data_IF_563904957243
#
_entry.id   IF_563904957243
#
_cell.length_a   1.000
_cell.length_b   1.000
_cell.length_c   1.000
_cell.angle_alpha   90.00
_cell.angle_beta   90.00
_cell.angle_gamma   90.00
#
_symmetry.space_group_name_H-M   'P 1'
#
loop_
_entity.id
_entity.type
_entity.pdbx_description
1 polymer ?
#
# COMPACT_ATOMS: atom_id res chain seq x y z
N UNK A 1 -19.82 10.84 2.49
CA UNK A 1 -18.85 11.89 2.75
C UNK A 1 -17.30 11.03 2.54
N UNK A 2 -16.58 12.13 1.70
CA UNK A 2 -15.45 11.55 0.59
C UNK A 2 -14.00 12.32 1.82
N UNK A 3 -13.45 11.29 2.25
CA UNK A 3 -12.26 11.71 3.16
C UNK A 3 -10.94 12.29 2.42
N UNK A 4 -10.65 13.57 2.52
CA UNK A 4 -9.94 14.10 1.43
C UNK A 4 -8.41 14.64 2.34
N UNK A 5 -7.86 13.38 1.34
CA UNK A 5 -6.05 13.84 2.00
C UNK A 5 -5.43 14.74 0.89
N UNK A 6 -4.75 15.50 1.42
CA UNK A 6 -3.64 16.86 0.15
C UNK A 6 -2.52 16.17 0.37
N UNK A 7 -2.04 15.65 -0.19
CA UNK A 7 -0.32 14.91 -0.28
C UNK A 7 0.74 15.71 -1.36
N UNK A 8 1.38 15.78 -0.83
CA UNK A 8 2.94 15.98 -1.34
C UNK A 8 3.84 15.20 -1.31
N UNK A 9 4.56 14.98 -2.64
CA UNK A 9 5.47 14.23 -3.31
C UNK A 9 7.13 14.99 -2.94
N UNK A 10 7.61 15.24 -1.63
CA UNK A 10 8.53 15.98 -1.45
C UNK A 10 10.16 15.59 -1.58
N UNK A 11 10.34 15.20 -2.92
CA UNK A 11 11.23 14.39 -3.54
C UNK A 11 12.64 15.61 -4.25
N UNK A 12 12.83 16.03 -4.98
CA UNK A 12 13.88 16.95 -5.25
C UNK A 12 15.12 17.70 -4.47
N UNK A 13 15.70 16.81 -4.37
CA UNK A 13 16.86 16.99 -3.36
C UNK A 13 18.40 17.28 -4.32
N UNK A 14 17.75 17.83 -5.94
CA UNK A 14 18.88 18.11 -6.47
C UNK A 14 19.15 19.52 -6.67
N UNK A 15 17.65 20.07 -7.02
CA UNK A 15 17.56 21.59 -7.28
C UNK A 15 17.26 22.43 -6.01
N UNK A 16 18.15 23.28 -5.76
CA UNK A 16 17.81 24.20 -4.40
C UNK A 16 16.51 25.20 -4.73
N UNK A 17 16.16 25.82 -5.96
CA UNK A 17 15.10 26.00 -6.31
C UNK A 17 13.41 25.35 -5.87
N UNK A 18 13.56 24.09 -6.29
CA UNK A 18 12.64 23.30 -5.95
C UNK A 18 11.97 23.45 -4.51
N UNK A 19 12.75 23.81 -3.70
CA UNK A 19 12.48 24.20 -2.28
C UNK A 19 11.11 25.10 -2.05
N UNK A 20 11.44 26.45 -2.95
CA UNK A 20 10.28 27.19 -2.98
C UNK A 20 9.02 26.74 -3.47
N UNK A 21 8.93 25.48 -4.02
CA UNK A 21 7.46 25.33 -4.20
C UNK A 21 7.02 24.67 -3.16
N UNK A 22 8.14 23.53 -2.54
CA UNK A 22 7.59 23.43 -0.84
C UNK A 22 7.04 24.29 -0.01
N UNK A 23 7.46 25.27 0.03
CA UNK A 23 7.49 26.07 1.42
C UNK A 23 5.99 27.20 0.98
N UNK A 24 5.75 27.51 -0.74
CA UNK A 24 4.91 28.13 -1.06
C UNK A 24 3.25 27.01 -0.88
N UNK A 25 3.25 25.74 -1.32
CA UNK A 25 2.32 24.73 -1.49
C UNK A 25 1.50 25.10 0.18
N UNK A 26 2.63 24.36 1.58
CA UNK A 26 2.33 24.01 2.67
C UNK A 26 1.89 25.54 3.22
N UNK A 27 2.04 26.22 3.17
CA UNK A 27 1.65 27.84 3.08
C UNK A 27 0.01 28.03 2.82
N UNK A 28 0.18 27.71 1.41
CA UNK A 28 -1.49 27.91 0.75
C UNK A 28 -2.39 27.10 1.86
N UNK A 29 -1.66 25.90 1.82
CA UNK A 29 -3.17 24.86 2.25
C UNK A 29 -3.30 24.99 4.05
N UNK A 30 -2.01 25.07 4.35
CA UNK A 30 -2.31 26.09 6.02
C UNK A 30 -3.00 26.92 6.09
N UNK A 31 -2.71 27.97 5.13
CA UNK A 31 -3.65 28.71 5.49
C UNK A 31 -4.99 29.06 5.29
N UNK A 32 -5.47 28.27 4.40
CA UNK A 32 -6.83 27.39 4.08
C UNK A 32 -7.37 26.87 5.12
N UNK A 33 -6.55 25.88 6.56
CA UNK A 33 -6.74 25.73 7.50
C UNK A 33 -6.83 24.09 7.25
N UNK A 34 -6.04 23.69 6.15
CA UNK A 34 -6.18 22.38 6.09
C UNK A 34 -4.54 22.19 6.44
N UNK A 35 -4.36 20.50 7.04
CA UNK A 35 -2.57 19.89 7.19
C UNK A 35 -2.32 19.33 5.88
N UNK A 36 -1.03 19.62 5.56
CA UNK A 36 -0.26 19.71 4.48
C UNK A 36 0.13 17.70 4.95
N UNK A 37 -0.04 16.75 4.01
CA UNK A 37 0.90 15.55 4.55
C UNK A 37 1.74 15.71 3.21
N UNK A 38 3.24 15.51 3.63
CA UNK A 38 4.21 15.80 2.82
C UNK A 38 5.10 13.90 2.94
N UNK A 39 4.90 13.29 2.22
CA UNK A 39 5.80 11.86 1.64
C UNK A 39 7.63 12.74 1.37
N UNK A 40 8.03 12.67 2.24
CA UNK A 40 9.69 13.26 2.15
C UNK A 40 10.47 12.24 1.88
N UNK A 41 11.69 12.36 1.04
CA UNK A 41 12.38 11.71 0.55
C UNK A 41 13.43 12.50 1.46
N UNK A 42 14.25 11.30 2.24
CA UNK A 42 14.98 11.54 3.14
C UNK A 42 16.71 12.36 3.01
N UNK A 43 17.32 12.26 1.31
CA UNK A 43 17.80 13.08 1.18
C UNK A 43 17.29 14.65 0.59
N UNK A 44 16.18 14.24 0.67
CA UNK A 44 15.67 16.14 0.10
C UNK A 44 15.55 17.39 1.68
N UNK A 45 15.71 15.73 2.64
CA UNK A 45 15.37 16.76 3.66
C UNK A 45 17.21 16.97 4.36
N UNK A 46 18.12 16.68 3.75
CA UNK A 46 19.68 16.81 3.84
C UNK A 46 19.80 17.95 3.10
N UNK A 47 19.56 17.56 1.93
CA UNK A 47 19.41 18.57 1.09
C UNK A 47 19.28 20.30 1.41
N UNK A 48 18.39 20.77 2.31
CA UNK A 48 17.20 21.63 2.20
C UNK A 48 18.55 21.97 3.40
N UNK A 49 18.89 20.86 4.19
CA UNK A 49 20.04 21.78 5.64
C UNK A 49 21.07 21.72 4.69
N UNK A 50 21.69 21.17 3.73
CA UNK A 50 22.86 21.59 2.89
C UNK A 50 23.07 23.03 2.36
N UNK A 51 21.30 23.55 1.80
CA UNK A 51 20.94 24.35 1.23
C UNK A 51 20.74 25.45 2.24
N UNK A 52 21.02 25.68 3.63
CA UNK A 52 20.47 26.60 4.47
C UNK A 52 19.06 26.95 4.24
N UNK A 53 18.25 26.03 4.02
CA UNK A 53 16.54 26.05 3.57
C UNK A 53 15.97 26.07 4.99
N UNK A 54 16.43 26.62 6.51
CA UNK A 54 15.64 26.82 7.47
C UNK A 54 14.56 26.91 7.54
N UNK A 55 14.37 28.17 6.59
CA UNK A 55 12.48 28.50 6.15
C UNK A 55 11.24 27.35 5.63
N UNK A 56 11.93 26.45 4.75
CA UNK A 56 11.47 24.86 4.23
C UNK A 56 11.50 24.10 5.52
N UNK A 57 12.71 23.91 6.37
CA UNK A 57 12.52 23.05 7.48
C UNK A 57 11.50 23.22 8.23
N UNK A 58 11.49 24.62 8.59
CA UNK A 58 10.45 24.96 9.79
C UNK A 58 8.98 24.83 9.45
N UNK A 59 9.01 25.23 7.99
CA UNK A 59 7.56 24.91 7.38
C UNK A 59 7.15 23.49 7.78
N UNK A 60 8.20 22.66 6.91
CA UNK A 60 7.76 21.29 6.85
C UNK A 60 7.24 20.24 8.41
N UNK A 61 8.10 21.31 9.07
CA UNK A 61 7.81 20.79 10.90
C UNK A 61 6.50 20.84 11.46
N UNK A 62 5.68 21.90 10.61
CA UNK A 62 4.42 22.35 10.55
C UNK A 62 3.44 21.54 10.10
N UNK A 63 4.07 20.51 8.74
CA UNK A 63 3.36 19.79 8.38
C UNK A 63 3.15 18.23 9.11
N UNK A 64 1.94 17.49 8.19
CA UNK A 64 2.16 15.44 8.91
C UNK A 64 3.21 15.65 7.52
N UNK A 65 4.27 14.62 8.44
CA UNK A 65 5.19 14.07 7.30
C UNK A 65 5.48 11.97 7.72
N UNK A 66 5.71 11.85 6.07
CA UNK A 66 5.35 10.80 6.02
C UNK A 66 6.88 9.93 4.99
N UNK A 67 7.21 8.94 4.94
CA UNK A 67 8.13 8.82 4.38
C UNK A 67 7.94 8.19 2.79
N UNK A 68 9.30 9.00 2.14
CA UNK A 68 9.01 8.67 0.88
C UNK A 68 10.60 8.11 0.23
N UNK A 69 11.30 7.17 1.33
CA UNK A 69 12.41 6.46 1.13
C UNK A 69 13.40 7.49 1.18
N UNK A 70 14.60 6.57 1.59
CA UNK A 70 16.00 7.34 1.43
C UNK A 70 16.37 8.13 0.46
N UNK A 71 15.87 7.13 -0.72
CA UNK A 71 16.63 8.25 -2.44
C UNK A 71 15.72 8.39 -3.30
N UNK A 72 14.56 7.88 -3.35
CA UNK A 72 13.49 7.18 -4.34
C UNK A 72 14.14 6.92 -5.60
N UNK A 73 14.19 7.33 -6.37
CA UNK A 73 14.32 6.37 -7.68
C UNK A 73 16.06 6.53 -8.21
N UNK A 74 16.86 7.42 -7.02
CA UNK A 74 18.18 6.63 -7.25
C UNK A 74 18.62 4.96 -7.05
N UNK A 75 19.53 4.77 -7.98
CA UNK A 75 19.26 3.27 -7.98
C UNK A 75 20.61 2.78 -6.79
N UNK A 76 19.91 1.73 -6.21
CA UNK A 76 19.37 0.45 -6.49
C UNK A 76 17.70 1.06 -5.37
N UNK A 77 16.66 0.79 -5.93
CA UNK A 77 15.16 1.29 -5.33
C UNK A 77 14.85 0.50 -4.91
N UNK A 78 13.92 0.50 -4.13
CA UNK A 78 13.40 -0.51 -3.08
C UNK A 78 13.15 -2.13 -3.71
N UNK A 79 12.54 -1.95 -5.13
CA UNK A 79 12.10 -3.53 -5.94
C UNK A 79 13.70 -4.01 -6.20
N UNK A 80 15.04 -3.22 -6.74
CA UNK A 80 16.24 -3.60 -6.61
C UNK A 80 16.72 -4.20 -6.00
N UNK A 81 16.36 -3.97 -4.47
CA UNK A 81 17.81 -3.99 -3.47
C UNK A 81 16.63 -5.30 -3.16
N UNK A 82 15.44 -5.53 -3.14
CA UNK A 82 14.80 -6.69 -2.04
C UNK A 82 14.04 -7.87 -3.25
N UNK A 83 14.93 -7.72 -4.49
CA UNK A 83 14.27 -8.83 -5.49
C UNK A 83 15.44 -10.20 -5.29
N UNK A 84 15.01 -10.44 -3.80
CA UNK A 84 15.69 -11.51 -3.51
C UNK A 84 14.94 -12.99 -3.28
N UNK A 85 15.85 -14.37 -3.91
CA UNK A 85 14.93 -15.39 -3.24
C UNK A 85 14.48 -15.59 -1.83
N UNK A 86 15.82 -15.40 -1.07
CA UNK A 86 15.64 -15.44 0.47
C UNK A 86 14.89 -14.27 1.00
N UNK A 87 13.11 -14.59 1.65
CA UNK A 87 12.73 -12.78 2.16
C UNK A 87 13.17 -12.50 3.42
N UNK A 88 13.81 -13.38 4.49
CA UNK A 88 14.42 -12.61 5.59
C UNK A 88 15.45 -11.70 5.05
N UNK A 89 16.44 -11.78 4.07
CA UNK A 89 17.72 -11.65 3.73
C UNK A 89 17.24 -10.14 2.72
N UNK A 90 16.11 -10.02 2.43
CA UNK A 90 15.08 -9.15 1.60
C UNK A 90 15.00 -8.16 2.70
N UNK A 91 13.95 -8.63 3.89
CA UNK A 91 13.63 -7.67 5.19
C UNK A 91 14.71 -6.91 5.92
N UNK A 92 16.06 -7.89 5.90
CA UNK A 92 17.12 -7.24 6.63
C UNK A 92 17.33 -6.11 5.53
N UNK A 93 17.60 -6.14 4.66
CA UNK A 93 18.12 -5.16 3.19
C UNK A 93 16.98 -3.73 3.68
N UNK A 94 15.59 -3.86 3.43
CA UNK A 94 14.84 -3.03 3.49
C UNK A 94 15.08 -2.17 4.84
N UNK A 95 14.75 -3.17 6.00
CA UNK A 95 14.72 -2.28 6.78
C UNK A 95 16.36 -1.44 7.25
N UNK A 96 17.39 -1.70 6.88
CA UNK A 96 18.99 -1.12 6.96
C UNK A 96 18.67 0.51 6.30
N UNK A 97 18.24 -0.17 5.02
CA UNK A 97 17.99 1.43 4.29
C UNK A 97 16.46 1.85 4.77
N UNK A 98 15.58 2.09 4.90
CA UNK A 98 14.62 2.76 5.50
C UNK A 98 14.36 2.89 7.36
N UNK A 99 14.93 2.05 7.70
CA UNK A 99 14.95 2.62 9.55
C UNK A 99 16.46 3.95 9.20
N UNK A 100 17.51 4.15 8.44
CA UNK A 100 17.92 5.18 8.18
C UNK A 100 17.58 6.31 7.29
N UNK A 101 16.82 6.18 6.39
CA UNK A 101 15.55 6.95 6.01
C UNK A 101 14.91 8.22 7.10
N UNK A 102 14.33 7.34 8.18
CA UNK A 102 13.57 7.38 9.03
C UNK A 102 14.41 8.46 10.09
N UNK A 103 14.83 7.75 10.53
CA UNK A 103 16.05 8.17 11.52
C UNK A 103 16.34 9.62 10.76
N UNK A 104 17.06 10.27 9.57
CA UNK A 104 17.26 11.17 9.02
C UNK A 104 16.23 11.77 9.36
N UNK A 105 14.93 11.66 8.80
CA UNK A 105 13.63 12.56 8.48
C UNK A 105 13.37 13.15 10.41
N UNK A 106 13.49 11.79 11.13
CA UNK A 106 13.31 12.45 13.02
C UNK A 106 14.26 13.06 13.18
N UNK A 107 15.42 13.21 13.13
CA UNK A 107 16.85 14.06 13.14
C UNK A 107 16.32 15.69 12.43
N UNK A 108 15.68 15.78 11.56
CA UNK A 108 16.03 17.17 10.69
C UNK A 108 14.29 17.83 11.14
N UNK A 109 13.83 17.11 10.80
CA UNK A 109 12.03 17.19 10.73
C UNK A 109 11.54 17.35 11.91
N UNK A 110 11.79 16.35 13.23
CA UNK A 110 11.75 16.41 14.48
C UNK A 110 11.01 14.92 14.43
N UNK A 111 10.30 14.56 15.62
CA UNK A 111 9.63 13.45 16.15
C UNK A 111 8.29 12.71 15.34
N UNK A 112 8.86 12.78 13.98
CA UNK A 112 7.40 12.41 13.08
C UNK A 112 7.04 10.96 13.74
N UNK A 113 5.73 10.43 13.50
CA UNK A 113 5.05 9.79 13.87
C UNK A 113 4.65 9.43 12.08
N UNK A 114 5.29 8.87 11.59
CA UNK A 114 5.01 8.17 10.01
C UNK A 114 3.65 7.13 9.74
N UNK A 115 2.43 7.91 9.42
CA UNK A 115 1.48 7.11 9.12
C UNK A 115 0.99 6.38 7.51
N UNK A 116 2.36 7.13 6.63
CA UNK A 116 1.92 6.30 5.29
C UNK A 116 3.75 6.59 4.87
N UNK A 117 3.65 5.12 4.55
CA UNK A 117 5.18 5.49 3.30
C UNK A 117 4.16 5.23 1.94
N UNK A 118 5.03 6.05 0.76
CA UNK A 118 4.91 6.57 0.02
C UNK A 118 6.17 5.85 -1.25
N UNK A 119 5.89 4.39 -1.06
CA UNK A 119 7.42 4.20 -2.43
C UNK A 119 7.65 4.44 -3.50
N UNK A 120 8.61 4.98 -4.31
CA UNK A 120 8.69 5.51 -5.78
C UNK A 120 7.91 4.91 -6.70
N UNK A 121 7.64 5.74 -7.57
CA UNK A 121 6.66 5.30 -9.33
C UNK A 121 5.92 4.47 -9.08
N UNK A 122 5.12 4.37 -7.84
CA UNK A 122 3.97 3.37 -7.58
C UNK A 122 4.42 2.07 -7.79
N UNK A 123 5.68 1.70 -6.89
CA UNK A 123 6.87 0.48 -6.95
C UNK A 123 6.00 -0.35 -5.67
N UNK A 124 5.08 -1.02 -5.86
CA UNK A 124 4.43 -1.77 -4.52
C UNK A 124 5.31 -2.98 -4.29
N UNK A 125 6.55 -3.05 -3.83
CA UNK A 125 7.19 -4.05 -3.25
C UNK A 125 6.66 -4.98 -1.82
N UNK A 126 6.38 -6.16 -2.16
CA UNK A 126 5.57 -6.80 -1.83
C UNK A 126 6.05 -6.69 0.28
N UNK A 127 7.77 -7.04 0.21
CA UNK A 127 8.68 -7.11 1.03
C UNK A 127 8.32 -5.38 2.08
N UNK A 128 8.29 -4.46 1.22
CA UNK A 128 8.25 -3.39 1.73
C UNK A 128 7.00 -2.92 2.90
N UNK A 129 5.80 -3.68 2.07
CA UNK A 129 4.43 -3.41 2.82
C UNK A 129 4.33 -4.23 3.94
N UNK A 130 5.59 -5.73 4.22
CA UNK A 130 5.19 -6.53 4.88
C UNK A 130 6.15 -5.73 6.30
N UNK A 131 7.62 -4.98 5.60
CA UNK A 131 8.14 -4.02 6.40
C UNK A 131 7.53 -2.90 7.08
N UNK A 132 6.91 -1.89 6.30
CA UNK A 132 6.33 -0.77 6.88
C UNK A 132 5.14 -1.15 8.11
N UNK A 133 4.77 -2.42 7.95
CA UNK A 133 3.88 -2.87 8.80
C UNK A 133 4.21 -3.59 9.65
N UNK A 134 5.65 -3.93 9.57
CA UNK A 134 5.99 -4.40 11.14
C UNK A 134 6.88 -2.76 11.97
N UNK A 135 7.68 -1.99 11.00
CA UNK A 135 8.03 -0.76 11.75
C UNK A 135 6.60 0.20 12.75
N UNK A 136 5.04 -0.32 12.21
CA UNK A 136 4.16 0.57 12.71
C UNK A 136 3.59 1.16 11.71
N UNK A 137 4.09 1.39 10.62
CA UNK A 137 3.41 2.46 9.65
C UNK A 137 2.25 1.44 8.57
N UNK A 138 0.99 2.62 9.35
CA UNK A 138 -0.67 1.47 8.40
C UNK A 138 -0.46 1.57 7.23
N UNK A 139 -0.28 2.79 6.48
CA UNK A 139 -0.50 3.04 4.80
C UNK A 139 0.05 2.74 4.54
N UNK A 140 0.09 2.42 2.63
CA UNK A 140 0.70 2.55 1.66
C UNK A 140 0.15 3.20 0.72
N UNK A 141 0.98 4.49 0.35
CA UNK A 141 -0.11 5.58 -0.39
C UNK A 141 1.06 4.95 -1.95
N UNK A 142 0.19 5.52 -2.85
CA UNK A 142 0.33 5.18 -4.06
C UNK A 142 0.41 3.86 -4.59
N UNK A 143 -0.26 2.75 -3.96
CA UNK A 143 -0.51 1.56 -4.05
C UNK A 143 -1.11 0.83 -5.47
N UNK A 144 -0.67 -0.15 -5.84
CA UNK A 144 -0.69 -0.77 -7.37
C UNK A 144 -2.34 -1.91 -6.65
N UNK A 145 -2.37 -1.83 -5.73
CA UNK A 145 -3.49 -2.84 -5.18
C UNK A 145 -4.32 -1.66 -4.02
N UNK A 146 -4.96 -1.31 -5.14
CA UNK A 146 -6.57 -0.44 -4.28
C UNK A 146 -7.74 -0.79 -5.50
N UNK A 147 -9.00 0.09 -4.85
CA UNK A 147 -9.92 -0.07 -5.07
C UNK A 147 -10.14 1.21 -6.05
N UNK A 148 -9.73 1.36 -7.06
CA UNK A 148 -9.65 2.90 -7.70
C UNK A 148 -11.04 3.58 -7.84
N UNK A 149 -11.98 2.51 -8.61
CA UNK A 149 -13.04 2.99 -9.18
C UNK A 149 -14.27 3.95 -8.03
N UNK A 150 -13.89 3.27 -6.80
CA UNK A 150 -14.69 4.21 -5.86
C UNK A 150 -13.70 4.54 -4.11
N UNK A 151 -12.24 4.85 -4.52
CA UNK A 151 -11.27 4.83 -3.62
C UNK A 151 -11.37 4.19 -2.03
N UNK A 152 -12.00 2.67 -1.91
CA UNK A 152 -12.09 2.06 -1.10
C UNK A 152 -10.96 1.50 -0.24
N UNK A 153 -10.57 1.70 0.96
CA UNK A 153 -9.29 1.16 1.67
C UNK A 153 -9.46 0.11 1.73
N UNK A 154 -8.32 -0.64 1.42
CA UNK A 154 -8.49 -2.42 1.19
C UNK A 154 -7.02 -2.36 2.40
N UNK A 155 -6.86 -3.58 2.61
CA UNK A 155 -5.68 -4.61 3.40
C UNK A 155 -5.03 -5.44 2.26
N UNK A 156 -3.77 -5.39 2.24
CA UNK A 156 -2.69 -6.05 1.72
C UNK A 156 -1.64 -6.26 2.34
N UNK A 157 -0.96 -7.31 2.44
CA UNK A 157 0.60 -7.35 3.41
C UNK A 157 0.09 -7.03 4.45
N UNK A 158 -0.53 -7.19 5.07
CA UNK A 158 -0.87 -6.28 6.48
C UNK A 158 -0.56 -4.45 6.88
N UNK A 159 -0.85 -4.14 5.50
CA UNK A 159 -1.15 -2.67 5.40
C UNK A 159 -2.24 -1.97 4.89
N UNK A 160 -3.22 -0.79 5.11
CA UNK A 160 -4.05 -0.27 4.45
C UNK A 160 -3.40 0.37 2.88
N UNK A 161 -4.00 -0.40 2.19
CA UNK A 161 -3.47 0.66 0.91
C UNK A 161 -4.36 1.10 -0.17
N UNK A 162 -3.92 2.14 -0.58
CA UNK A 162 -4.41 3.51 -0.80
C UNK A 162 -4.02 3.88 -2.63
N UNK A 163 -4.83 3.91 -3.38
CA UNK A 163 -4.22 4.38 -4.37
C UNK A 163 -4.26 6.45 -4.18
N UNK A 164 -3.62 6.77 -5.89
CA UNK A 164 -3.71 8.64 -6.19
C UNK A 164 -4.74 8.25 -6.99
N UNK A 165 -5.34 9.41 -6.61
CA UNK A 165 -6.53 9.93 -7.48
C UNK A 165 -6.71 11.31 -8.31
N UNK A 166 -6.31 11.80 -7.85
CA UNK A 166 -5.81 13.44 -8.71
C UNK A 166 -4.70 14.56 -8.53
N UNK A 167 -4.05 14.75 -9.74
CA UNK A 167 -3.01 15.18 -9.42
C UNK A 167 -3.43 17.25 -9.49
N UNK A 168 -2.77 17.22 -8.75
CA UNK A 168 -2.37 19.34 -8.60
C UNK A 168 -1.60 19.59 -9.48
N UNK A 169 -0.53 18.59 -9.96
CA UNK A 169 0.33 19.70 -10.76
C UNK A 169 0.32 20.43 -12.27
N UNK A 170 -0.82 19.90 -12.51
CA UNK A 170 -1.64 20.92 -14.33
C UNK A 170 -2.18 21.88 -13.61
N UNK A 171 -2.46 22.51 -12.47
CA UNK A 171 -3.20 23.12 -11.32
C UNK A 171 -2.44 25.07 -12.43
N UNK A 172 -1.13 24.87 -12.26
CA UNK A 172 -0.41 26.32 -13.39
C UNK A 172 -1.08 26.17 -15.19
N UNK A 173 -1.46 25.59 -15.12
CA UNK A 173 -2.41 25.14 -16.92
C UNK A 173 -3.91 24.93 -17.13
N UNK A 174 -4.37 24.62 -16.07
CA UNK A 174 -6.06 24.33 -15.87
C UNK A 174 -6.69 25.53 -15.45
N UNK A 175 -8.16 25.63 -16.37
CA UNK A 175 -9.31 26.35 -16.09
C UNK A 175 -9.71 26.36 -14.44
N UNK A 176 -10.05 27.09 -14.11
CA UNK A 176 -11.46 26.98 -13.04
C UNK A 176 -12.51 26.02 -13.11
N UNK A 177 -12.85 25.74 -14.35
CA UNK A 177 -13.72 24.73 -14.73
C UNK A 177 -13.39 23.14 -14.97
N UNK A 178 -11.95 23.15 -14.97
CA UNK A 178 -11.16 22.22 -14.93
C UNK A 178 -10.99 21.59 -13.23
N UNK A 179 -10.55 22.98 -12.57
CA UNK A 179 -10.67 22.36 -11.00
C UNK A 179 -12.37 21.79 -10.31
N UNK A 180 -13.38 22.42 -10.91
CA UNK A 180 -14.62 21.82 -10.79
C UNK A 180 -14.95 20.23 -11.25
N UNK A 181 -14.45 19.96 -12.27
CA UNK A 181 -14.55 19.10 -12.99
C UNK A 181 -14.26 17.85 -12.40
N UNK A 182 -12.75 18.24 -11.64
CA UNK A 182 -12.01 17.49 -10.56
C UNK A 182 -12.53 16.84 -9.42
N UNK A 183 -13.15 18.24 -9.04
CA UNK A 183 -13.75 18.15 -7.43
C UNK A 183 -15.49 17.51 -7.49
N UNK A 184 -15.85 17.31 -8.28
CA UNK A 184 -17.03 16.62 -8.77
C UNK A 184 -16.79 15.43 -8.83
N UNK A 185 -16.06 14.38 -9.24
CA UNK A 185 -14.91 13.26 -9.30
C UNK A 185 -14.37 12.58 -8.33
N UNK A 186 -14.24 13.59 -7.47
CA UNK A 186 -13.70 13.42 -6.14
C UNK A 186 -14.64 13.11 -4.97
N UNK A 187 -15.89 13.63 -5.43
CA UNK A 187 -16.92 13.57 -4.37
C UNK A 187 -17.65 12.02 -4.51
N UNK A 188 -17.03 11.24 -5.70
CA UNK A 188 -17.80 9.94 -6.13
C UNK A 188 -16.85 8.87 -5.36
N UNK A 189 -15.94 9.30 -4.60
CA UNK A 189 -14.73 8.53 -3.79
C UNK A 189 -15.80 7.85 -2.30
N UNK A 190 -15.07 7.13 -1.71
CA UNK A 190 -15.18 7.51 -0.13
C UNK A 190 -13.27 7.65 0.52
N UNK A 191 -12.55 7.81 0.52
CA UNK A 191 -11.43 8.28 0.28
C UNK A 191 -10.94 8.68 -1.09
N UNK A 192 -10.10 9.69 -1.05
CA UNK A 192 -9.51 10.45 -2.02
C UNK A 192 -8.24 11.36 -1.57
N UNK A 193 -7.15 10.57 -2.47
CA UNK A 193 -5.91 11.31 -2.69
C UNK A 193 -5.81 12.22 -3.51
N UNK A 194 -5.70 13.78 -3.53
CA UNK A 194 -5.29 14.81 -4.05
C UNK A 194 -3.57 14.59 -4.22
N UNK A 195 -2.79 14.36 -4.90
CA UNK A 195 -1.20 15.00 -4.95
C UNK A 195 -0.44 15.99 -5.62
N UNK A 196 0.01 16.35 -5.25
CA UNK A 196 1.33 17.29 -5.93
C UNK A 196 3.04 17.21 -5.84
N UNK A 197 3.70 17.31 -6.58
CA UNK A 197 5.29 17.28 -6.87
C UNK A 197 5.45 18.82 -6.46
N UNK A 198 5.62 19.14 -5.59
CA UNK A 198 6.07 20.62 -5.18
C UNK A 198 7.21 21.18 -5.76
N UNK A 199 8.22 20.39 -6.21
CA UNK A 199 8.82 20.20 -7.46
C UNK A 199 8.55 21.10 -8.52
N UNK A 200 7.52 20.50 -9.05
CA UNK A 200 7.01 20.87 -10.35
C UNK A 200 6.69 22.71 -10.57
N UNK A 201 6.11 23.06 -9.12
CA UNK A 201 5.89 24.60 -9.03
C UNK A 201 6.73 25.10 -8.81
N UNK A 202 8.26 25.12 -8.94
CA UNK A 202 9.94 25.52 -9.16
C UNK A 202 10.37 25.36 -10.21
N UNK A 203 10.05 23.77 -10.83
CA UNK A 203 11.54 23.65 -11.43
C UNK A 203 9.95 22.78 -12.88
N UNK A 204 10.66 23.38 -14.50
CA UNK A 204 10.08 22.74 -15.40
C UNK A 204 9.77 21.04 -15.24
N UNK A 205 10.79 20.50 -15.12
CA UNK A 205 11.15 19.06 -15.70
C UNK A 205 11.45 18.03 -14.60
N UNK A 206 10.58 16.85 -13.97
CA UNK A 206 10.92 16.18 -13.21
C UNK A 206 12.93 16.09 -12.64
N UNK A 207 13.72 15.76 -11.51
CA UNK A 207 14.65 15.92 -11.65
C UNK A 207 15.63 14.81 -11.48
N UNK A 208 14.51 13.29 -11.39
CA UNK A 208 14.66 12.20 -11.55
C UNK A 208 14.57 11.27 -13.00
N UNK A 209 13.85 12.09 -13.85
CA UNK A 209 13.70 11.72 -15.31
C UNK A 209 15.37 12.16 -16.24
N UNK A 210 15.81 13.00 -15.85
CA UNK A 210 17.35 13.19 -16.09
C UNK A 210 18.57 13.07 -15.53
N UNK A 211 18.68 12.49 -14.66
CA UNK A 211 19.42 12.53 -13.51
C UNK A 211 19.57 10.59 -13.16
N UNK A 212 18.44 9.72 -12.83
CA UNK A 212 18.02 8.43 -12.38
C UNK A 212 17.15 7.30 -13.69
N UNK A 213 17.08 7.72 -14.76
CA UNK A 213 16.14 6.97 -15.59
C UNK A 213 16.69 6.27 -15.87
N UNK A 214 16.52 5.24 -15.65
CA UNK A 214 17.29 3.62 -15.97
C UNK A 214 18.49 3.53 -15.61
N UNK A 215 19.76 4.62 -14.94
CA UNK A 215 20.78 4.16 -14.71
C UNK A 215 21.09 5.49 -14.08
N UNK A 216 22.33 5.44 -12.62
CA UNK A 216 22.37 6.43 -11.79
C UNK A 216 23.44 7.44 -12.60
N UNK A 217 23.08 8.54 -12.71
CA UNK A 217 24.08 10.29 -13.34
C UNK A 217 24.97 10.25 -11.62
N UNK A 218 26.22 10.06 -11.88
CA UNK A 218 27.11 10.46 -10.84
C UNK A 218 26.35 12.09 -10.44
N UNK A 219 26.97 12.40 -9.54
CA UNK A 219 26.46 13.55 -8.84
C UNK A 219 26.83 14.99 -8.89
N UNK A 220 28.32 14.43 -9.29
CA UNK A 220 29.21 16.03 -9.75
C UNK A 220 28.54 16.23 -11.29
N UNK A 221 27.37 15.53 -11.83
CA UNK A 221 27.43 15.30 -12.97
C UNK A 221 25.69 15.84 -13.14
N UNK A 222 25.03 16.11 -12.16
CA UNK A 222 23.32 16.13 -11.94
C UNK A 222 22.91 16.78 -12.50
N UNK A 223 22.24 17.14 -13.54
CA UNK A 223 20.97 18.43 -13.97
C UNK A 223 20.27 18.57 -13.18
N UNK A 224 20.01 20.14 -12.80
CA UNK A 224 19.19 21.00 -12.45
C UNK A 224 18.31 21.67 -13.41
N UNK A 225 17.04 21.39 -13.28
CA UNK A 225 15.47 21.67 -14.23
C UNK A 225 15.80 23.14 -14.28
N UNK A 226 15.23 23.55 -15.30
CA UNK A 226 14.79 25.45 -15.29
C UNK A 226 13.96 25.52 -14.39
N UNK A 227 13.59 26.84 -14.34
CA UNK A 227 12.59 27.41 -13.42
C UNK A 227 11.38 27.36 -14.20
N UNK A 228 9.87 26.85 -13.63
CA UNK A 228 8.46 27.11 -14.30
C UNK A 228 8.58 28.76 -14.58
N UNK A 229 7.74 28.94 -15.92
CA UNK A 229 7.43 30.53 -16.16
C UNK A 229 6.62 31.20 -14.93
N UNK A 230 6.95 32.44 -13.72
CA UNK A 230 6.41 33.26 -13.59
C UNK A 230 4.91 32.66 -13.45
N UNK A 231 4.06 32.75 -14.34
CA UNK A 231 2.91 33.47 -14.92
C UNK A 231 1.90 32.23 -14.40
N UNK A 232 2.62 30.58 -14.10
CA UNK A 232 2.07 29.22 -14.30
C UNK A 232 2.53 29.19 -12.66
N UNK A 233 3.41 29.62 -12.05
CA UNK A 233 3.18 29.68 -10.69
C UNK A 233 2.12 30.36 -9.98
N UNK A 234 1.86 31.30 -10.31
CA UNK A 234 1.26 32.36 -10.26
C UNK A 234 -0.63 31.67 -9.85
N UNK A 235 -0.67 31.33 -11.29
CA UNK A 235 -2.10 30.51 -11.84
C UNK A 235 -2.30 29.18 -11.17
N UNK A 236 -0.87 28.61 -10.94
CA UNK A 236 -1.35 27.29 -10.12
C UNK A 236 -1.38 27.92 -8.38
N UNK A 237 -1.29 29.06 -7.83
CA UNK A 237 -1.74 29.52 -6.81
C UNK A 237 -2.87 29.66 -6.61
N UNK A 238 -3.38 30.70 -7.29
CA UNK A 238 -4.41 30.70 -7.38
C UNK A 238 -5.60 29.45 -7.72
N UNK A 239 -5.57 28.89 -8.57
CA UNK A 239 -6.03 27.49 -8.73
C UNK A 239 -6.03 26.61 -7.44
N UNK A 240 -5.10 26.60 -6.77
CA UNK A 240 -5.15 25.89 -5.15
C UNK A 240 -5.75 26.19 -4.15
N UNK A 241 -5.55 27.80 -3.79
CA UNK A 241 -6.36 28.75 -3.21
C UNK A 241 -8.07 28.62 -3.91
N UNK A 242 -8.36 28.55 -4.46
CA UNK A 242 -9.50 28.22 -5.42
C UNK A 242 -10.28 26.87 -5.11
N UNK A 243 -9.65 25.62 -5.50
CA UNK A 243 -9.95 24.58 -5.22
C UNK A 243 -9.84 24.62 -3.52
N UNK A 244 -9.14 24.76 -2.65
CA UNK A 244 -9.09 24.76 -1.28
C UNK A 244 -10.49 25.24 -0.77
N UNK A 245 -10.67 26.00 -0.91
CA UNK A 245 -12.06 27.14 -0.41
C UNK A 245 -12.82 26.12 -1.25
N UNK A 246 -13.41 26.23 -2.54
CA UNK A 246 -14.14 24.94 -2.94
C UNK A 246 -14.75 23.72 -1.99
N UNK A 247 -13.27 22.85 -1.72
CA UNK A 247 -13.62 21.86 -0.92
C UNK A 247 -14.55 21.97 0.38
N UNK A 248 -13.43 23.08 1.20
CA UNK A 248 -13.32 23.36 2.78
C UNK A 248 -15.10 24.03 2.98
N UNK A 249 -15.53 24.61 2.06
CA UNK A 249 -17.01 25.00 1.89
C UNK A 249 -18.27 23.92 1.69
N UNK A 250 -17.83 22.70 0.80
CA UNK A 250 -18.49 21.55 0.21
C UNK A 250 -18.63 20.61 1.50
N UNK A 251 -20.26 20.32 1.64
CA UNK A 251 -20.28 19.23 2.79
C UNK A 251 -20.41 17.66 2.42
N UNK A 252 -20.02 17.50 1.22
CA UNK A 252 -19.43 15.87 0.60
C UNK A 252 -18.20 15.80 1.02
N UNK A 253 -17.37 16.53 1.46
CA UNK A 253 -15.75 16.34 1.47
C UNK A 253 -15.85 16.54 3.52
N UNK A 254 -14.65 15.43 3.83
CA UNK A 254 -13.90 15.75 5.27
C UNK A 254 -12.77 15.71 5.17
N UNK A 255 -11.88 16.60 5.43
CA UNK A 255 -10.65 17.36 5.00
C UNK A 255 -10.03 16.10 6.27
N UNK A 256 -8.77 15.46 5.78
CA UNK A 256 -8.23 14.60 7.22
C UNK A 256 -6.91 14.13 6.78
N UNK A 257 -6.34 13.57 7.24
CA UNK A 257 -4.88 13.17 7.10
C UNK A 257 -4.60 11.92 7.68
N UNK A 258 -3.71 11.33 6.78
CA UNK A 258 -3.31 9.73 7.32
C UNK A 258 -2.97 9.14 8.67
N UNK A 259 -2.69 10.02 9.31
CA UNK A 259 -3.07 9.78 10.82
C UNK A 259 -4.23 10.11 11.22
N UNK A 260 -4.86 10.73 10.70
CA UNK A 260 -6.57 10.57 11.33
C UNK A 260 -6.98 9.66 10.57
N UNK A 261 -7.09 9.19 9.45
CA UNK A 261 -7.58 8.07 8.78
C UNK A 261 -6.92 6.64 9.39
N UNK A 262 -6.04 6.49 9.57
CA UNK A 262 -5.67 5.15 9.99
C UNK A 262 -6.35 4.86 11.36
N UNK A 263 -6.66 6.05 12.38
CA UNK A 263 -7.17 5.53 13.81
C UNK A 263 -8.66 5.31 13.50
N UNK A 264 -9.09 5.93 12.00
CA UNK A 264 -10.79 5.53 11.54
C UNK A 264 -11.06 4.47 11.56
N UNK A 265 -9.33 3.98 10.44
CA UNK A 265 -9.69 2.80 9.91
C UNK A 265 -8.79 1.19 10.86
N UNK A 266 -9.12 1.47 12.27
CA UNK A 266 -8.20 0.33 12.72
C UNK A 266 -9.38 -0.21 13.25
N UNK A 267 -9.50 -1.32 13.33
CA UNK A 267 -10.15 -2.66 13.65
C UNK A 267 -9.97 -3.91 13.90
N UNK A 268 -10.42 -4.14 15.36
CA UNK A 268 -9.55 -5.39 15.84
C UNK A 268 -10.65 -6.34 14.78
N UNK A 269 -10.33 -7.37 14.71
CA UNK A 269 -11.13 -8.60 13.89
C UNK A 269 -11.10 -10.23 14.58
N UNK A 270 -12.05 -10.40 15.08
CA UNK A 270 -12.50 -11.50 15.72
C UNK A 270 -13.18 -12.40 15.40
N UNK A 271 -12.78 -13.42 15.33
CA UNK A 271 -13.38 -15.03 14.53
C UNK A 271 -13.79 -15.93 15.86
N UNK A 272 -15.01 -16.32 15.79
CA UNK A 272 -15.78 -17.21 16.67
C UNK A 272 -16.00 -18.72 15.47
N UNK A 273 -16.53 -20.17 16.38
CA UNK A 273 -16.87 -20.87 16.10
C UNK A 273 -18.14 -20.87 15.21
N UNK A 274 -19.53 -19.81 15.69
CA UNK A 274 -20.21 -19.94 15.09
C UNK A 274 -20.81 -19.30 14.09
N UNK A 275 -19.30 -18.24 13.68
CA UNK A 275 -19.83 -17.92 12.37
C UNK A 275 -19.02 -18.69 11.37
N UNK A 276 -18.02 -20.02 11.35
CA UNK A 276 -17.62 -20.54 10.31
C UNK A 276 -19.09 -21.33 9.60
N UNK A 277 -19.97 -21.43 9.53
CA UNK A 277 -20.98 -21.96 8.65
C UNK A 277 -21.36 -20.72 7.77
N UNK A 278 -21.10 -19.77 7.90
CA UNK A 278 -21.83 -18.54 7.20
C UNK A 278 -20.38 -18.20 6.20
N UNK A 279 -19.27 -18.03 6.83
CA UNK A 279 -18.04 -18.48 6.30
C UNK A 279 -17.82 -18.65 5.13
N UNK A 280 -18.00 -20.29 5.46
CA UNK A 280 -17.92 -21.67 4.70
C UNK A 280 -18.78 -21.43 3.47
N UNK A 281 -20.00 -20.77 3.90
CA UNK A 281 -21.37 -20.88 2.37
C UNK A 281 -20.81 -19.43 1.32
N UNK A 282 -20.14 -18.62 2.30
CA UNK A 282 -19.79 -17.20 1.15
C UNK A 282 -18.37 -17.94 0.08
N UNK A 283 -17.18 -18.58 0.70
CA UNK A 283 -16.12 -19.29 0.28
C UNK A 283 -16.91 -20.13 -0.83
N UNK A 284 -17.68 -20.91 -0.54
CA UNK A 284 -18.41 -21.50 -1.68
C UNK A 284 -18.69 -21.04 -2.90
N UNK A 285 -19.63 -20.21 -2.81
CA UNK A 285 -19.95 -19.23 -3.81
C UNK A 285 -19.12 -18.86 -4.25
N UNK A 286 -17.77 -18.23 -3.69
CA UNK A 286 -16.93 -17.26 -4.41
C UNK A 286 -15.87 -17.59 -3.66
N UNK A 287 -14.50 -17.48 -3.67
CA UNK A 287 -13.16 -17.71 -3.11
C UNK A 287 -12.45 -16.59 -3.47
N UNK A 288 -13.43 -16.05 -2.82
CA UNK A 288 -12.67 -14.32 -2.51
C UNK A 288 -12.65 -13.63 -0.93
N UNK A 289 -11.91 -13.01 -0.49
CA UNK A 289 -12.14 -12.08 0.96
C UNK A 289 -13.92 -11.95 1.39
N UNK A 290 -13.70 -12.13 2.49
CA UNK A 290 -15.37 -11.92 3.43
C UNK A 290 -15.43 -10.76 3.90
N UNK A 291 -16.66 -10.25 4.12
CA UNK A 291 -16.71 -9.01 4.72
C UNK A 291 -17.86 -8.84 5.37
N UNK A 292 -17.89 -10.35 5.56
CA UNK A 292 -19.32 -11.00 6.91
C UNK A 292 -18.88 -12.06 7.19
N UNK A 293 -18.55 -12.54 8.20
CA UNK A 293 -20.01 -11.70 9.56
C UNK A 293 -18.40 -10.36 9.94
N UNK A 294 -17.39 -11.06 9.00
CA UNK A 294 -16.48 -10.36 9.35
C UNK A 294 -15.03 -9.57 8.21
N UNK A 295 -14.63 -8.75 8.06
CA UNK A 295 -13.34 -8.34 7.11
C UNK A 295 -12.39 -9.22 7.27
N UNK A 296 -12.47 -10.80 6.22
CA UNK A 296 -11.61 -11.55 6.41
C UNK A 296 -10.32 -11.52 5.20
N UNK A 297 -9.52 -11.81 5.27
CA UNK A 297 -8.76 -12.73 3.94
C UNK A 297 -8.77 -13.76 4.28
N UNK A 298 -8.30 -14.68 2.88
CA UNK A 298 -8.13 -16.09 2.96
C UNK A 298 -7.41 -16.78 3.71
N UNK A 299 -6.00 -15.95 4.32
CA UNK A 299 -5.03 -16.29 5.22
C UNK A 299 -5.60 -15.72 6.79
N UNK A 300 -6.62 -14.60 6.69
CA UNK A 300 -7.00 -14.76 8.47
C UNK A 300 -8.01 -16.29 8.23
N UNK A 301 -9.13 -16.66 7.57
CA UNK A 301 -9.69 -18.23 7.23
C UNK A 301 -9.10 -19.24 7.53
N UNK A 302 -8.18 -19.28 7.13
CA UNK A 302 -7.30 -20.32 7.46
C UNK A 302 -6.56 -20.21 8.56
N UNK A 303 -5.84 -19.37 8.89
CA UNK A 303 -5.28 -19.24 10.83
C UNK A 303 -6.41 -19.61 11.46
N UNK A 304 -7.41 -18.89 11.32
CA UNK A 304 -8.74 -19.40 12.53
C UNK A 304 -9.47 -20.79 11.80
N UNK A 305 -9.19 -21.41 11.23
CA UNK A 305 -9.57 -22.77 10.92
C UNK A 305 -8.61 -23.60 11.44
N UNK A 306 -7.34 -23.13 11.44
CA UNK A 306 -5.88 -23.94 12.24
C UNK A 306 -5.96 -24.05 14.12
N UNK A 307 -6.16 -22.83 14.24
CA UNK A 307 -7.25 -22.11 15.91
C UNK A 307 -7.99 -22.99 15.86
N UNK A 308 -9.17 -23.43 15.69
CA UNK A 308 -10.14 -23.99 16.06
C UNK A 308 -9.77 -25.31 16.21
N UNK A 309 -9.83 -25.86 14.94
CA UNK A 309 -9.17 -27.64 14.94
C UNK A 309 -8.29 -27.58 15.99
N UNK A 310 -7.46 -26.86 16.58
CA UNK A 310 -6.60 -27.06 17.98
C UNK A 310 -6.77 -26.69 19.10
N UNK A 311 -8.48 -26.31 19.26
CA UNK A 311 -9.54 -26.31 20.12
C UNK A 311 -9.20 -24.89 20.97
N UNK A 312 -9.02 -24.16 20.37
CA UNK A 312 -9.11 -22.97 20.51
C UNK A 312 -10.50 -22.15 20.61
N UNK A 313 -11.46 -21.17 21.38
CA UNK A 313 -12.69 -20.69 21.39
C UNK A 313 -12.67 -19.60 20.77
N UNK A 314 -11.87 -19.14 20.22
CA UNK A 314 -12.11 -17.20 19.60
C UNK A 314 -9.86 -17.61 18.33
N UNK A 315 -10.57 -16.80 17.19
CA UNK A 315 -9.29 -16.28 16.74
C UNK A 315 -9.07 -14.86 16.57
N UNK A 316 -7.72 -14.45 16.89
CA UNK A 316 -7.96 -12.60 16.98
C UNK A 316 -6.89 -12.62 16.06
N UNK A 317 -7.56 -11.79 14.69
CA UNK A 317 -6.69 -12.13 13.19
C UNK A 317 -5.13 -10.85 14.06
N UNK A 318 -4.16 -11.38 13.30
CA UNK A 318 -3.05 -10.53 13.43
C UNK A 318 -2.39 -10.49 12.62
N UNK A 319 -1.29 -10.32 12.26
CA UNK A 319 -0.58 -10.15 10.47
C UNK A 319 -0.79 -11.46 10.13
N UNK A 320 -0.84 -11.18 8.71
CA UNK A 320 -0.89 -12.76 8.26
C UNK A 320 -0.17 -12.49 6.55
N UNK A 321 0.15 -13.60 6.11
CA UNK A 321 0.95 -13.88 4.94
C UNK A 321 0.54 -14.59 4.05
N UNK A 322 1.20 -14.18 2.80
CA UNK A 322 0.86 -14.89 1.76
C UNK A 322 1.61 -16.51 1.45
N UNK A 323 1.92 -16.73 0.00
CA UNK A 323 2.70 -17.67 -0.04
C UNK A 323 4.44 -17.11 -0.68
N UNK A 324 5.52 -17.85 -0.54
CA UNK A 324 6.73 -17.49 -1.30
C UNK A 324 6.64 -18.28 -2.60
N UNK A 325 6.29 -19.01 -2.83
CA UNK A 325 5.93 -20.29 -4.05
C UNK A 325 4.76 -20.72 -4.55
N UNK A 326 4.27 -20.76 -5.58
CA UNK A 326 2.91 -21.04 -6.17
C UNK A 326 2.78 -22.65 -5.24
N UNK A 327 1.45 -22.43 -4.55
CA UNK A 327 1.08 -23.71 -3.60
C UNK A 327 0.07 -24.76 -4.16
N UNK A 328 0.80 -25.89 -4.20
CA UNK A 328 -0.12 -27.36 -4.54
C UNK A 328 -1.61 -26.96 -4.62
N UNK A 329 -2.32 -27.74 -5.43
CA UNK A 329 -4.15 -27.51 -6.19
C UNK A 329 -4.17 -29.35 -6.24
N UNK A 330 -4.94 -30.13 -5.59
CA UNK A 330 -5.23 -31.40 -6.19
C UNK A 330 -6.23 -30.99 -7.74
N UNK A 331 -5.24 -32.39 -8.58
CA UNK A 331 -5.94 -32.50 -9.72
C UNK A 331 -7.18 -33.88 -9.53
N UNK A 332 -7.52 -34.45 -9.08
CA UNK A 332 -8.78 -35.42 -8.50
C UNK A 332 -9.27 -35.00 -7.06
N UNK A 333 -10.64 -35.29 -6.93
CA UNK A 333 -11.14 -35.85 -5.86
C UNK A 333 -10.73 -36.05 -4.82
N UNK A 334 -10.72 -35.91 -3.50
CA UNK A 334 -9.46 -36.41 -2.79
C UNK A 334 -10.76 -36.73 -1.23
N UNK A 335 -10.81 -38.12 -0.49
CA UNK A 335 -11.44 -37.93 0.44
C UNK A 335 -10.40 -38.08 1.66
N UNK A 336 -10.94 -37.76 2.92
CA UNK A 336 -10.54 -37.09 4.09
C UNK A 336 -11.24 -37.43 5.25
N UNK A 337 -10.25 -37.98 6.49
CA UNK A 337 -11.24 -38.06 7.61
C UNK A 337 -11.28 -36.79 8.51
N UNK A 338 -11.99 -36.33 9.30
CA UNK A 338 -11.57 -35.62 10.06
C UNK A 338 -10.67 -35.30 11.07
N UNK A 339 -10.12 -36.28 11.60
CA UNK A 339 -9.29 -37.18 13.09
C UNK A 339 -8.18 -36.42 11.43
N UNK A 340 -7.72 -36.92 10.80
CA UNK A 340 -6.55 -36.39 10.52
C UNK A 340 -6.08 -35.15 9.74
N UNK A 341 -7.12 -34.12 9.16
CA UNK A 341 -7.57 -32.92 8.77
C UNK A 341 -6.86 -32.42 10.58
N UNK A 342 -7.67 -32.94 11.50
CA UNK A 342 -7.19 -31.65 12.87
C UNK A 342 -5.88 -31.98 13.26
N UNK A 343 -5.11 -33.64 12.83
CA UNK A 343 -3.42 -33.49 13.11
C UNK A 343 -2.58 -32.68 12.00
N UNK A 344 -3.38 -32.59 11.03
CA UNK A 344 -2.40 -31.44 9.60
C UNK A 344 -2.43 -30.30 10.56
N UNK A 345 -3.77 -29.38 11.16
CA UNK A 345 -3.63 -28.58 11.64
C UNK A 345 -2.08 -27.52 12.11
N UNK A 346 -0.88 -28.60 12.88
CA UNK A 346 -0.03 -27.97 13.68
C UNK A 346 0.72 -28.37 12.39
N UNK A 347 0.95 -27.98 10.52
CA UNK A 347 1.81 -27.86 9.72
C UNK A 347 1.35 -26.39 9.57
N UNK A 348 0.29 -25.24 9.70
CA UNK A 348 -0.05 -24.51 9.36
C UNK A 348 0.65 -23.13 10.65
N UNK A 349 1.80 -22.56 10.39
CA UNK A 349 2.52 -22.14 11.37
C UNK A 349 1.68 -21.05 11.51
N UNK A 350 1.51 -20.13 12.39
CA UNK A 350 1.55 -18.59 12.56
C UNK A 350 2.53 -17.68 12.46
N UNK A 351 2.34 -16.06 12.12
CA UNK A 351 3.25 -15.46 12.21
C UNK A 351 4.43 -15.41 10.82
N UNK A 352 4.00 -16.46 9.90
CA UNK A 352 5.12 -16.47 8.87
C UNK A 352 4.20 -17.01 7.62
N UNK A 353 4.91 -17.42 6.41
CA UNK A 353 4.12 -17.54 5.04
C UNK A 353 3.26 -19.03 5.26
N UNK A 354 2.48 -18.74 4.65
CA UNK A 354 1.62 -20.28 4.41
C UNK A 354 2.37 -21.24 3.51
N UNK A 355 2.22 -22.04 4.09
CA UNK A 355 2.82 -23.60 3.42
C UNK A 355 2.27 -23.55 2.00
N UNK A 356 3.58 -24.15 1.10
CA UNK A 356 2.72 -24.29 -0.20
C UNK A 356 1.58 -25.84 -0.18
N UNK A 357 1.93 -26.53 1.03
CA UNK A 357 1.19 -27.46 0.79
C UNK A 357 1.07 -28.79 2.13
N UNK A 358 0.41 -29.29 2.34
CA UNK A 358 -0.06 -29.61 3.80
C UNK A 358 -0.29 -31.78 3.57
N UNK A 359 0.44 -32.38 4.32
CA UNK A 359 0.47 -33.66 4.37
C UNK A 359 -0.98 -34.33 5.11
N UNK A 360 -2.11 -34.78 4.62
CA UNK A 360 -3.20 -35.32 5.55
C UNK A 360 -3.26 -37.05 5.21
N UNK A 361 -3.40 -37.52 5.97
CA UNK A 361 -2.86 -39.18 6.14
C UNK A 361 -2.00 -39.43 4.70
N UNK A 362 -0.65 -39.35 4.71
CA UNK A 362 0.22 -39.35 3.77
C UNK A 362 -0.14 -38.67 1.90
N UNK A 363 -1.06 -37.92 2.18
CA UNK A 363 -1.27 -37.32 1.04
C UNK A 363 -1.06 -35.67 1.36
N UNK A 364 -0.95 -35.67 0.09
CA UNK A 364 -0.39 -34.56 -0.46
C UNK A 364 -1.73 -33.24 -0.79
N UNK A 365 -2.09 -32.20 0.03
CA UNK A 365 -2.71 -31.28 0.05
C UNK A 365 -2.77 -29.96 0.07
N UNK A 366 -3.63 -28.74 -0.66
CA UNK A 366 -2.98 -27.56 -0.93
C UNK A 366 -3.93 -27.13 -0.30
N UNK A 367 -3.12 -25.99 0.44
CA UNK A 367 -3.52 -24.92 1.31
C UNK A 367 -4.98 -24.33 1.29
N UNK A 368 -5.83 -24.38 0.24
CA UNK A 368 -7.03 -24.12 -0.17
C UNK A 368 -7.87 -25.22 0.21
N UNK A 369 -7.14 -26.30 -0.52
CA UNK A 369 -8.07 -27.59 -0.02
C UNK A 369 -8.28 -28.15 0.94
N UNK A 370 -6.96 -27.98 2.00
CA UNK A 370 -7.36 -28.25 3.18
C UNK A 370 -7.91 -27.01 4.29
N UNK A 371 -8.29 -26.05 3.62
CA UNK A 371 -9.22 -24.96 4.51
C UNK A 371 -10.78 -25.36 4.13
N UNK A 372 -10.97 -25.68 3.09
CA UNK A 372 -12.29 -25.97 2.70
C UNK A 372 -12.60 -27.68 3.27
N UNK A 373 -11.35 -28.47 3.65
CA UNK A 373 -11.67 -29.48 4.55
C UNK A 373 -11.96 -29.08 6.13
N UNK A 374 -11.21 -28.53 6.47
CA UNK A 374 -11.15 -27.59 7.41
C UNK A 374 -12.33 -26.71 8.33
N UNK A 375 -12.95 -26.25 7.24
CA UNK A 375 -14.60 -25.44 7.63
C UNK A 375 -15.31 -26.88 7.44
N UNK A 376 -14.98 -27.83 6.40
CA UNK A 376 -16.33 -28.96 6.56
C UNK A 376 -16.15 -29.60 8.05
N UNK A 377 -14.87 -29.80 8.39
CA UNK A 377 -14.78 -30.57 9.47
C UNK A 377 -15.70 -29.66 10.79
N UNK A 378 -15.32 -28.26 10.77
CA UNK A 378 -15.43 -27.80 11.82
C UNK A 378 -16.88 -27.23 11.69
N UNK A 379 -17.68 -27.56 10.82
CA UNK A 379 -19.43 -27.83 10.21
C UNK A 379 -19.79 -28.87 10.59
N UNK A 380 -18.79 -30.16 11.63
CA UNK A 380 -19.67 -31.19 11.66
C UNK A 380 -19.32 -32.43 10.78
N UNK A 381 -18.72 -32.47 9.60
CA UNK A 381 -18.21 -33.17 8.72
C UNK A 381 -17.15 -34.44 9.54
N UNK A 382 -17.15 -35.80 9.51
CA UNK A 382 -16.37 -36.71 10.35
C UNK A 382 -15.48 -37.42 8.76
N UNK A 383 -15.58 -36.99 7.41
CA UNK A 383 -15.25 -37.14 6.27
C UNK A 383 -15.97 -36.26 5.41
N UNK A 384 -14.89 -36.09 4.71
CA UNK A 384 -14.84 -34.73 3.57
C UNK A 384 -14.33 -35.24 2.42
N UNK A 385 -14.95 -35.26 1.02
CA UNK A 385 -14.55 -35.17 -0.05
C UNK A 385 -14.21 -33.47 -0.95
N UNK A 386 -12.71 -33.43 -1.08
CA UNK A 386 -12.84 -32.16 -1.50
C UNK A 386 -12.43 -32.16 -3.15
N UNK A 387 -12.70 -31.35 -3.94
CA UNK A 387 -12.75 -31.64 -5.43
C UNK A 387 -11.84 -30.55 -5.70
N UNK A 388 -11.03 -30.83 -7.13
CA UNK A 388 -10.56 -29.44 -7.55
C UNK A 388 -11.36 -28.40 -7.81
N UNK A 389 -10.55 -26.99 -7.54
CA UNK A 389 -11.10 -25.89 -7.46
C UNK A 389 -9.99 -24.71 -7.74
N UNK A 390 -10.36 -23.39 -7.22
CA UNK A 390 -9.66 -22.03 -7.16
C UNK A 390 -8.69 -22.09 -6.01
N UNK A 391 -7.49 -22.17 -6.09
CA UNK A 391 -6.74 -21.93 -5.31
C UNK A 391 -5.91 -20.78 -4.65
N UNK A 392 -6.92 -19.67 -5.40
CA UNK A 392 -6.07 -18.00 -5.90
C UNK A 392 -7.68 -17.22 -5.95
N UNK A 393 -7.87 -16.21 -5.66
CA UNK A 393 -8.67 -15.42 -5.47
C UNK A 393 -8.43 -14.89 -7.22
N UNK A 394 -9.76 -14.45 -7.91
CA UNK A 394 -9.57 -14.08 -8.97
C UNK A 394 -9.15 -13.22 -9.27
N UNK A 395 -7.72 -12.47 -9.55
CA UNK A 395 -7.22 -11.52 -10.38
C UNK A 395 -7.52 -10.39 -10.91
N UNK A 396 -8.60 -10.97 -12.15
CA UNK A 396 -9.37 -9.87 -12.82
C UNK A 396 -9.92 -8.62 -12.32
N UNK A 397 -9.87 -8.94 -10.73
CA UNK A 397 -10.75 -7.65 -9.70
C UNK A 397 -9.49 -6.95 -9.34
N UNK A 398 -8.40 -7.37 -9.42
CA UNK A 398 -7.20 -6.69 -9.00
C UNK A 398 -6.13 -6.53 -10.46
N UNK A 399 -6.40 -5.72 -11.65
CA UNK A 399 -5.69 -5.60 -12.97
C UNK A 399 -4.32 -5.09 -13.29
N UNK A 400 -4.10 -4.30 -11.67
CA UNK A 400 -2.78 -3.98 -11.73
C UNK A 400 -1.73 -4.87 -11.14
N UNK A 401 -2.56 -5.42 -10.19
CA UNK A 401 -1.90 -6.65 -9.16
C UNK A 401 -1.47 -7.98 -10.53
N UNK A 402 -2.57 -7.82 -11.02
CA UNK A 402 -2.59 -9.40 -11.88
C UNK A 402 -1.49 -8.60 -13.08
N UNK A 403 -1.37 -7.73 -13.53
CA UNK A 403 -0.36 -7.20 -14.81
C UNK A 403 0.91 -6.53 -14.16
N UNK A 404 1.00 -7.45 -12.63
CA UNK A 404 2.45 -6.20 -11.99
C UNK A 404 3.85 -7.03 -12.70
N UNK A 405 4.84 -5.96 -12.89
CA UNK A 405 5.82 -6.34 -14.14
C UNK A 405 6.54 -4.99 -13.78
N UNK A 406 7.78 -5.29 -13.09
CA UNK A 406 8.85 -3.98 -12.79
C UNK A 406 9.69 -4.16 -13.87
N UNK A 407 10.48 -5.06 -14.59
CA UNK A 407 11.24 -5.67 -15.64
C UNK A 407 10.30 -4.77 -16.63
N UNK A 408 12.34 -3.42 -16.88
CA UNK A 408 12.26 -2.45 -17.68
C UNK A 408 10.54 -1.46 -17.50
N UNK A 409 10.25 -0.92 -16.52
CA UNK A 409 9.66 -0.13 -15.80
C UNK A 409 10.63 1.26 -15.58
N UNK A 410 10.22 2.36 -15.85
CA UNK A 410 10.73 3.45 -16.03
C UNK A 410 11.83 3.94 -14.74
N UNK A 411 11.32 3.51 -13.85
CA UNK A 411 11.83 3.56 -12.56
C UNK A 411 13.08 2.73 -11.65
N UNK A 412 13.36 1.87 -12.54
CA UNK A 412 14.19 0.83 -12.52
C UNK A 412 15.09 0.52 -12.86
N UNK A 413 16.53 0.27 -12.89
CA UNK A 413 17.65 -0.21 -13.94
C UNK A 413 17.24 -0.81 -14.67
N UNK A 414 18.16 -0.81 -15.76
CA UNK A 414 17.86 -1.96 -17.45
C UNK A 414 17.75 -3.19 -17.25
N UNK A 415 18.72 -3.27 -16.14
CA UNK A 415 18.99 -4.37 -15.55
C UNK A 415 18.16 -5.22 -14.88
N UNK A 416 17.44 -4.50 -14.09
CA UNK A 416 16.77 -5.39 -13.15
C UNK A 416 16.03 -6.10 -14.14
N UNK A 417 15.83 -7.43 -13.27
CA UNK A 417 15.28 -8.61 -13.57
C UNK A 417 13.74 -9.13 -12.86
N UNK A 418 13.42 -8.57 -12.00
CA UNK A 418 12.07 -8.82 -11.17
C UNK A 418 12.17 -10.37 -11.42
N UNK A 419 12.89 -11.20 -10.36
CA UNK A 419 13.04 -12.58 -10.60
C UNK A 419 11.76 -13.08 -9.65
N UNK A 420 11.66 -12.27 -8.23
CA UNK A 420 10.76 -12.97 -7.52
C UNK A 420 9.91 -12.11 -7.02
N UNK A 421 9.73 -10.42 -7.16
CA UNK A 421 8.60 -9.37 -6.21
C UNK A 421 7.37 -9.66 -7.17
N UNK A 422 6.67 -9.43 -8.56
CA UNK A 422 5.96 -9.58 -8.91
C UNK A 422 5.18 -10.65 -9.27
N UNK A 423 6.07 -11.80 -8.95
CA UNK A 423 5.17 -13.38 -8.86
C UNK A 423 4.83 -13.34 -7.42
N UNK A 424 5.20 -13.16 -6.35
CA UNK A 424 5.46 -12.91 -5.40
C UNK A 424 4.11 -12.20 -4.60
N UNK A 425 4.23 -10.85 -5.00
CA UNK A 425 2.95 -10.06 -5.06
C UNK A 425 1.79 -10.71 -5.04
N UNK A 426 1.77 -11.00 -6.90
CA UNK A 426 0.32 -11.79 -6.91
C UNK A 426 0.40 -13.29 -6.41
N UNK A 427 0.74 -13.93 -5.27
CA UNK A 427 0.70 -14.76 -4.07
C UNK A 427 0.65 -14.39 -2.94
N UNK A 428 0.67 -13.03 -2.48
CA UNK A 428 0.30 -12.13 -1.40
C UNK A 428 -1.38 -11.87 -1.25
N UNK A 429 -1.93 -12.33 -2.96
CA UNK A 429 -3.58 -11.64 -2.75
C UNK A 429 -4.06 -12.56 -1.70
N UNK A 430 -4.11 -13.89 -1.04
CA UNK A 430 -4.68 -14.18 0.70
C UNK A 430 -4.39 -13.57 1.20
N UNK A 431 -3.39 -12.28 1.47
CA UNK A 431 -3.92 -11.51 2.42
C UNK A 431 -4.73 -10.06 2.46
N UNK A 432 -5.63 -9.92 0.92
CA UNK A 432 -5.90 -9.12 0.60
C UNK A 432 -7.60 -8.98 1.61
N UNK A 433 -7.84 -8.21 2.46
CA UNK A 433 -9.22 -8.12 2.98
C UNK A 433 -9.43 -6.91 2.68
N UNK A 434 -11.40 -6.78 2.62
CA UNK A 434 -12.09 -6.06 1.91
C UNK A 434 -12.84 -5.21 3.21
N UNK A 435 -12.64 -3.43 4.14
CA UNK A 435 -13.29 -3.62 4.86
C UNK A 435 -15.34 -3.96 5.10
N UNK A 436 -15.95 -3.96 6.36
CA UNK A 436 -16.68 -4.60 6.83
C UNK A 436 -17.77 -4.43 6.12
N UNK A 437 -18.44 -5.00 5.93
CA UNK A 437 -20.31 -4.76 5.69
C UNK A 437 -20.41 -3.79 3.99
N UNK A 438 -19.14 -4.51 3.36
CA UNK A 438 -18.77 -4.04 1.80
C UNK A 438 -19.41 -5.08 0.85
N UNK A 439 -19.43 -5.05 -0.64
CA UNK A 439 -19.54 -5.76 -1.80
C UNK A 439 -18.30 -6.89 -1.44
N UNK A 440 -18.04 -7.63 -1.65
CA UNK A 440 -16.78 -8.68 -2.26
C UNK A 440 -16.15 -8.25 -3.24
N UNK A 441 -17.07 -7.71 -4.38
CA UNK A 441 -16.47 -7.41 -5.46
C UNK A 441 -15.89 -6.22 -5.72
N UNK A 442 -14.76 -5.76 -6.88
CA UNK A 442 -13.99 -4.33 -7.23
C UNK A 442 -14.36 -4.07 -8.14
N UNK A 443 -15.12 -3.33 -8.85
CA UNK A 443 -15.78 -2.93 -10.33
C UNK A 443 -14.54 -1.83 -11.11
#
# INVERSE_FOLDING_TARGET
MTELIISFDTEDYVNPHAADGILRASKIVREAGFMPCHNVVARTAEALVKWGRQDVIDELKQCEIETHTMRHSHHPTINEYTDLADFDEAMRIFREEEDAALNVLRDILGDCAFAAACPPGMSTSYVATYGYADMGIPIYDGSLVCDEAVGRPLRYCNMINLGYHHPLDYFGVWEKSDVLDMIEKMAELEICIVYHHPALNAAAEFYDEQNFKGENRPESDWIMSTPVPPEQVKKFEENLRFFLETVKNDPRFHPTTYSELTKKLECRRVVKPAQLPEIRALLSEDFFPVTMPESLSLSDIMLACRDFLMGKDEHICGKVYGFLDTPYAIREPVTLRADDIRAAAEQVADGTFLPTDITVDGQKIGPADWMRAALAVLCGEETVTVAPGPWQIDLDEFPRLKKINYRGSWIHMKSFEDRYLSSRARLQSWTISLPKDTKRRIY
#
